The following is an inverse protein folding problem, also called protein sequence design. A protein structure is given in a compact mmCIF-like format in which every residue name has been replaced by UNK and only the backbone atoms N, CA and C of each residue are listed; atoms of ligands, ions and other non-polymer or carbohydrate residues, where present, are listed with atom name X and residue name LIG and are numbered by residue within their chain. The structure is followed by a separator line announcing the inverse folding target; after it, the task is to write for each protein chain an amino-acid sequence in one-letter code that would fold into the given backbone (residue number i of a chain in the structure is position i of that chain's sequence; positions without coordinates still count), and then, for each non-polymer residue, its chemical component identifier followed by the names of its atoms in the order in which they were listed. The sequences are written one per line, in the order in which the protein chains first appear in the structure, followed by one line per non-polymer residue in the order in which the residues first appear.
data_IF_929572926917
#
_entry.id   IF_929572926917
#
_cell.length_a   1.000
_cell.length_b   1.000
_cell.length_c   1.000
_cell.angle_alpha   90.00
_cell.angle_beta   90.00
_cell.angle_gamma   90.00
#
_symmetry.space_group_name_H-M   'P 1'
#
loop_
_entity.id
_entity.type
_entity.pdbx_description
1 polymer ?
#
# COMPACT_ATOMS: atom_id res chain seq x y z
N UNK A 1 10.03 -5.91 -17.17
CA UNK A 1 8.72 -4.86 -16.73
C UNK A 1 9.48 -3.72 -17.64
N UNK A 2 8.74 -2.53 -18.21
CA UNK A 2 9.20 -1.88 -19.53
C UNK A 2 9.94 -0.31 -18.26
N UNK A 3 10.96 -0.41 -19.06
CA UNK A 3 12.23 0.52 -17.99
C UNK A 3 11.15 2.02 -17.76
N UNK A 4 9.88 2.29 -18.59
CA UNK A 4 9.31 3.44 -18.63
C UNK A 4 8.09 3.11 -17.01
N UNK A 5 7.80 1.99 -17.26
CA UNK A 5 6.36 1.71 -15.86
C UNK A 5 8.07 1.65 -15.06
N UNK A 6 8.89 0.90 -15.04
CA UNK A 6 9.59 1.18 -13.44
C UNK A 6 10.09 2.38 -13.45
N UNK A 7 10.14 3.15 -14.29
CA UNK A 7 11.07 4.54 -13.34
C UNK A 7 9.55 5.55 -12.83
N UNK A 8 8.24 5.44 -13.54
CA UNK A 8 6.56 5.44 -12.80
C UNK A 8 6.84 5.49 -11.25
N UNK A 9 6.77 3.80 -11.29
CA UNK A 9 6.88 3.17 -10.16
C UNK A 9 7.50 3.57 -8.87
N UNK A 10 9.06 3.74 -9.33
CA UNK A 10 9.91 4.05 -8.12
C UNK A 10 9.47 6.03 -8.24
N UNK A 11 9.17 6.85 -9.05
CA UNK A 11 8.94 7.77 -8.67
C UNK A 11 7.60 8.24 -8.07
N UNK A 12 6.57 7.03 -7.97
CA UNK A 12 5.66 6.87 -6.64
C UNK A 12 6.62 6.71 -5.41
N UNK A 13 7.14 5.81 -5.34
CA UNK A 13 8.31 5.61 -3.69
C UNK A 13 8.38 6.96 -3.16
N UNK A 14 9.71 7.34 -4.38
CA UNK A 14 9.79 8.86 -4.05
C UNK A 14 8.76 9.80 -3.58
N UNK A 15 7.98 10.01 -4.42
CA UNK A 15 6.27 10.42 -3.70
C UNK A 15 5.79 10.35 -2.13
N UNK A 16 6.22 9.04 -2.21
CA UNK A 16 5.33 8.39 -0.91
C UNK A 16 6.46 8.83 -0.19
N UNK A 17 7.86 8.97 -0.16
CA UNK A 17 8.78 8.98 0.92
C UNK A 17 8.49 10.78 1.50
N UNK A 18 8.36 11.66 0.25
CA UNK A 18 8.18 13.01 0.73
C UNK A 18 7.16 13.34 1.54
N UNK A 19 5.68 12.76 0.96
CA UNK A 19 4.73 12.40 2.10
C UNK A 19 4.78 11.85 3.74
N UNK A 20 5.85 10.77 3.42
CA UNK A 20 5.57 10.41 5.24
C UNK A 20 6.55 11.43 5.79
N UNK A 21 7.67 12.28 5.49
CA UNK A 21 8.50 13.25 5.58
C UNK A 21 7.04 14.31 6.41
N UNK A 22 6.51 14.72 5.06
CA UNK A 22 5.51 15.49 5.53
C UNK A 22 4.43 15.32 6.63
N UNK A 23 3.79 13.74 6.60
CA UNK A 23 3.17 13.48 7.86
C UNK A 23 3.95 13.58 9.15
N UNK A 24 5.25 12.75 9.38
CA UNK A 24 6.10 13.42 10.12
C UNK A 24 6.17 14.84 10.98
N UNK A 25 6.40 15.35 9.71
CA UNK A 25 6.48 16.95 10.08
C UNK A 25 5.33 17.42 10.80
N UNK A 26 3.64 17.18 10.03
CA UNK A 26 2.35 17.95 10.53
C UNK A 26 2.13 17.08 11.83
N UNK A 27 2.61 15.80 11.82
CA UNK A 27 2.51 15.35 13.39
C UNK A 27 3.26 15.87 14.59
N UNK A 28 4.05 16.80 14.59
CA UNK A 28 4.57 17.65 15.68
C UNK A 28 3.50 18.40 16.02
N UNK A 29 2.94 19.11 15.38
CA UNK A 29 1.78 20.32 15.65
C UNK A 29 0.38 19.76 15.44
N UNK A 30 -0.73 19.73 16.97
CA UNK A 30 -1.90 19.93 17.43
C UNK A 30 -2.71 20.25 16.52
N UNK A 31 -2.31 21.00 15.95
CA UNK A 31 -3.33 21.80 14.85
C UNK A 31 -3.46 21.51 13.02
N UNK A 32 -2.07 20.61 13.53
CA UNK A 32 -2.37 19.70 11.80
C UNK A 32 -2.44 18.29 11.60
N UNK A 33 -3.17 17.53 12.96
CA UNK A 33 -3.60 16.23 12.63
C UNK A 33 -3.91 15.43 11.61
N UNK A 34 -5.11 16.55 11.28
CA UNK A 34 -5.38 16.17 9.39
C UNK A 34 -5.22 15.83 8.55
N UNK A 35 -3.71 17.17 8.71
CA UNK A 35 -3.08 17.24 7.52
C UNK A 35 -1.92 16.11 7.21
N UNK A 36 -1.30 15.43 8.75
CA UNK A 36 -0.71 14.30 9.25
C UNK A 36 -1.38 13.06 8.58
N UNK A 37 -2.32 13.18 8.89
CA UNK A 37 -3.15 11.53 8.00
C UNK A 37 -3.14 11.91 6.68
N UNK A 38 -3.57 12.77 6.01
CA UNK A 38 -3.52 13.00 4.68
C UNK A 38 -2.42 12.77 3.99
N UNK A 39 -1.47 13.63 4.62
CA UNK A 39 0.27 13.15 4.15
C UNK A 39 0.10 11.56 4.30
N UNK A 40 -0.42 10.88 5.13
CA UNK A 40 0.32 9.35 5.82
C UNK A 40 -0.52 8.83 4.76
N UNK A 41 -1.92 8.90 4.53
CA UNK A 41 -2.94 8.33 3.55
C UNK A 41 -2.09 8.31 2.26
N UNK A 42 -1.88 9.20 1.58
CA UNK A 42 -1.18 9.20 0.25
C UNK A 42 0.32 9.10 -0.07
N UNK A 43 1.01 8.75 0.86
CA UNK A 43 2.10 7.85 1.39
C UNK A 43 1.66 6.52 1.35
N UNK A 44 1.11 5.78 1.87
CA UNK A 44 0.03 4.33 2.02
C UNK A 44 -0.25 3.73 0.84
N UNK A 45 -0.63 4.78 -0.13
CA UNK A 45 -1.94 4.30 -1.55
C UNK A 45 -0.92 4.27 -2.13
N UNK A 46 0.60 5.01 -2.53
CA UNK A 46 1.49 5.26 -3.38
C UNK A 46 2.23 3.71 -3.00
N UNK A 47 2.76 3.46 -1.90
CA UNK A 47 3.41 2.61 -1.10
C UNK A 47 2.90 1.37 -2.08
N UNK A 48 1.44 1.02 -1.63
CA UNK A 48 1.09 -0.17 -1.70
C UNK A 48 0.96 -0.37 -2.92
N UNK A 49 0.67 0.98 -4.08
CA UNK A 49 0.04 0.62 -5.28
C UNK A 49 1.44 0.41 -5.78
N UNK A 50 2.63 1.04 -5.36
CA UNK A 50 3.90 0.55 -6.30
C UNK A 50 4.45 -0.86 -5.71
N UNK A 51 4.31 -1.85 -4.65
CA UNK A 51 4.25 -2.40 -4.56
C UNK A 51 3.76 -3.66 -5.17
N UNK A 52 2.26 -3.40 -5.63
CA UNK A 52 1.46 -3.80 -6.41
C UNK A 52 2.13 -4.41 -7.52
N UNK A 53 1.99 -3.01 -8.44
CA UNK A 53 2.77 -2.98 -9.72
C UNK A 53 3.90 -3.80 -9.92
N UNK A 54 5.02 -3.37 -9.09
CA UNK A 54 5.97 -4.65 -9.11
C UNK A 54 6.14 -5.64 -9.37
N UNK A 55 4.86 -6.53 -8.51
CA UNK A 55 4.09 -7.68 -8.83
C UNK A 55 3.56 -7.77 -9.80
N UNK A 56 3.41 -7.07 -10.47
CA UNK A 56 2.43 -7.74 -12.00
C UNK A 56 1.13 -7.37 -11.59
N UNK A 57 0.72 -6.76 -10.52
CA UNK A 57 -0.79 -7.11 -9.94
C UNK A 57 -1.36 -4.99 -10.71
N UNK A 58 -2.09 -5.60 -11.39
CA UNK A 58 -3.02 -3.62 -11.73
C UNK A 58 -3.49 -3.30 -10.32
N UNK A 59 -3.23 -2.20 -10.02
CA UNK A 59 -4.10 -1.23 -8.70
C UNK A 59 -5.03 -0.47 -9.53
N UNK A 60 -6.40 -0.71 -8.65
CA UNK A 60 -7.46 -0.28 -9.33
C UNK A 60 -7.74 1.23 -9.25
N UNK A 61 -8.04 2.41 -10.16
CA UNK A 61 -8.39 3.90 -10.29
C UNK A 61 -9.06 3.99 -8.94
N UNK A 62 -9.81 3.09 -8.12
CA UNK A 62 -10.82 3.72 -7.16
C UNK A 62 -10.28 3.73 -5.71
N UNK A 63 -10.13 5.03 -4.98
CA UNK A 63 -9.14 5.04 -3.83
C UNK A 63 -10.31 4.79 -2.62
N UNK A 64 -11.06 3.92 -2.94
CA UNK A 64 -12.04 2.89 -1.33
C UNK A 64 -11.97 1.71 -1.92
N UNK A 65 -11.77 0.64 -1.49
CA UNK A 65 -12.39 -0.77 -1.69
C UNK A 65 -12.84 -1.71 -0.56
N UNK A 66 -14.24 -1.75 -0.81
CA UNK A 66 -15.14 -2.13 -0.03
C UNK A 66 -14.22 -3.75 -0.09
N UNK A 67 -14.74 -4.70 0.93
CA UNK A 67 -14.00 -6.12 1.18
C UNK A 67 -14.30 -6.96 0.19
N UNK A 68 -15.83 -6.68 -0.27
CA UNK A 68 -16.30 -7.42 -1.02
C UNK A 68 -16.32 -6.67 -2.69
N UNK A 69 -15.73 -5.69 -2.50
CA UNK A 69 -15.83 -5.15 -3.96
C UNK A 69 -15.20 -6.00 -4.83
N UNK A 70 -15.42 -5.74 -6.45
CA UNK A 70 -14.53 -6.33 -7.64
C UNK A 70 -13.85 -5.88 -7.98
N UNK A 71 -13.21 -5.07 -7.29
CA UNK A 71 -11.74 -4.88 -7.14
C UNK A 71 -11.05 -5.42 -6.20
N UNK A 72 -11.17 -5.05 -4.94
CA UNK A 72 -10.59 -6.06 -3.98
C UNK A 72 -10.48 -7.31 -4.20
N UNK A 73 -11.32 -8.00 -4.86
CA UNK A 73 -11.21 -9.48 -5.27
C UNK A 73 -11.03 -9.69 -6.51
N UNK A 74 -10.70 -8.79 -7.64
CA UNK A 74 -9.43 -8.86 -8.43
C UNK A 74 -7.99 -9.15 -7.91
N UNK A 75 -7.65 -8.50 -7.23
CA UNK A 75 -6.14 -8.24 -6.39
C UNK A 75 -6.07 -9.49 -5.33
N UNK A 76 -7.27 -10.01 -5.08
CA UNK A 76 -7.07 -10.76 -4.28
C UNK A 76 -6.59 -12.46 -4.78
N UNK A 77 -7.41 -12.67 -6.00
CA UNK A 77 -6.98 -13.69 -7.01
C UNK A 77 -5.98 -13.66 -8.01
N UNK A 78 -5.69 -12.62 -8.22
CA UNK A 78 -4.13 -12.34 -8.48
C UNK A 78 -3.27 -13.04 -7.77
N UNK A 79 -3.43 -12.38 -6.43
CA UNK A 79 -2.06 -12.60 -5.35
C UNK A 79 -2.50 -14.24 -5.08
N UNK A 80 -3.11 -15.17 -5.13
CA UNK A 80 -3.22 -16.26 -5.29
C UNK A 80 -2.97 -17.07 -6.62
N UNK A 81 -3.56 -16.68 -7.61
CA UNK A 81 -3.16 -17.30 -8.41
C UNK A 81 -1.16 -17.26 -9.07
N UNK A 82 -0.67 -16.00 -9.08
CA UNK A 82 0.24 -15.89 -9.02
C UNK A 82 1.34 -16.78 -8.02
N UNK A 83 0.34 -17.12 -6.29
CA UNK A 83 1.20 -17.52 -5.63
C UNK A 83 2.15 -16.91 -4.93
N UNK A 84 2.14 -15.34 -4.55
CA UNK A 84 2.78 -14.40 -4.57
C UNK A 84 2.85 -14.38 -2.92
N UNK A 85 2.26 -15.11 -1.97
CA UNK A 85 2.68 -14.90 -0.31
C UNK A 85 3.56 -16.05 -0.43
N UNK A 86 3.17 -17.19 -0.77
CA UNK A 86 4.75 -18.15 -0.96
C UNK A 86 5.80 -18.30 -1.20
N UNK A 87 5.86 -17.07 -2.82
CA UNK A 87 7.27 -16.92 -3.31
C UNK A 87 7.72 -15.64 -2.29
N UNK A 88 7.19 -14.70 -1.77
CA UNK A 88 7.23 -14.25 -0.97
C UNK A 88 8.09 -14.60 -0.09
N UNK A 89 7.40 -15.67 0.73
CA UNK A 89 8.28 -16.31 1.74
C UNK A 89 9.35 -16.93 1.52
N UNK A 90 9.15 -18.12 0.51
CA UNK A 90 10.35 -18.56 -0.06
C UNK A 90 11.48 -17.76 -0.30
N UNK A 91 11.35 -16.21 -0.25
CA UNK A 91 12.47 -15.32 -0.50
C UNK A 91 12.73 -14.95 0.66
N UNK A 92 12.21 -15.11 1.90
CA UNK A 92 12.53 -14.77 3.14
C UNK A 92 12.15 -12.90 3.08
N UNK A 93 10.97 -12.98 2.15
CA UNK A 93 10.57 -11.38 2.06
C UNK A 93 8.98 -10.88 2.62
N UNK A 94 8.76 -12.09 2.70
CA UNK A 94 7.26 -11.97 3.84
C UNK A 94 6.85 -11.06 4.69
N UNK A 95 8.16 -11.18 5.99
CA UNK A 95 8.73 -10.40 6.90
C UNK A 95 8.48 -8.53 7.02
N UNK A 96 9.16 -8.78 5.76
CA UNK A 96 8.92 -6.86 5.30
C UNK A 96 8.01 -7.01 3.88
N UNK A 97 7.78 -7.31 3.81
CA UNK A 97 5.99 -7.11 2.55
C UNK A 97 5.47 -8.39 2.40
N UNK A 98 4.61 -7.74 3.22
CA UNK A 98 3.42 -8.79 4.49
C UNK A 98 2.07 -8.16 3.16
N UNK A 99 2.02 -9.25 2.31
CA UNK A 99 0.66 -8.29 1.37
C UNK A 99 -0.37 -8.16 1.55
N UNK A 100 -0.83 -9.45 2.86
CA UNK A 100 -2.67 -8.83 3.43
C UNK A 100 -2.54 -7.91 4.18
N UNK A 101 -1.42 -7.81 5.08
CA UNK A 101 -1.23 -6.47 5.98
C UNK A 101 -1.23 -5.25 5.32
N UNK A 102 -0.63 -4.84 4.08
CA UNK A 102 -0.26 -3.74 3.55
C UNK A 102 -1.79 -3.72 2.89
N UNK A 103 -2.20 -4.45 1.80
CA UNK A 103 -3.74 -4.09 1.85
C UNK A 103 -4.73 -3.57 2.72
N UNK A 104 -4.73 -4.35 3.67
CA UNK A 104 -5.71 -4.00 5.08
C UNK A 104 -5.07 -2.30 5.40
N UNK A 105 -4.08 -1.90 5.19
CA UNK A 105 -3.68 -0.72 6.15
C UNK A 105 -4.25 0.43 4.51
N UNK A 106 -4.41 -0.21 3.69
CA UNK A 106 -4.54 0.79 2.00
C UNK A 106 -6.08 1.43 2.30
N UNK A 107 -6.64 -0.01 2.53
CA UNK A 107 -8.29 0.19 2.84
C UNK A 107 -8.66 0.59 4.30
N UNK A 108 -8.04 0.40 5.16
CA UNK A 108 -8.82 0.69 6.46
C UNK A 108 -8.19 2.49 6.53
N UNK A 109 -7.07 3.24 6.00
CA UNK A 109 -7.14 4.32 6.28
C UNK A 109 -7.91 5.12 4.97
N UNK A 110 -7.96 4.71 3.80
CA UNK A 110 -8.93 5.02 2.28
C UNK A 110 -10.31 5.92 2.94
N UNK A 111 -10.61 5.05 4.08
CA UNK A 111 -11.69 5.25 4.79
C UNK A 111 -12.07 6.97 5.02
N UNK A 112 -10.59 7.58 5.52
CA UNK A 112 -10.68 8.85 6.76
C UNK A 112 -10.42 10.22 5.61
N UNK A 113 -9.79 9.88 4.17
CA UNK A 113 -9.39 10.43 2.71
C UNK A 113 -10.66 11.57 3.05
N UNK A 114 -11.87 12.04 2.48
CA UNK A 114 -12.67 12.85 2.75
C UNK A 114 -12.62 13.47 4.31
N UNK A 115 -12.61 12.79 5.36
CA UNK A 115 -12.51 13.41 6.38
C UNK A 115 -11.67 14.45 6.99
N UNK A 116 -10.55 13.86 6.25
CA UNK A 116 -8.92 14.76 6.57
C UNK A 116 -8.84 15.58 6.21
N UNK A 117 -9.47 15.96 5.22
CA UNK A 117 -9.57 17.10 4.04
C UNK A 117 -10.66 18.06 4.47
N UNK A 118 -11.92 17.61 4.61
CA UNK A 118 -13.20 18.36 4.83
C UNK A 118 -13.67 18.46 6.04
N UNK A 119 -13.60 17.51 6.87
CA UNK A 119 -14.06 17.21 8.31
C UNK A 119 -15.47 16.51 7.63
N UNK A 120 -16.73 16.95 8.48
CA UNK A 120 -17.92 16.28 8.73
C UNK A 120 -18.93 17.66 7.93
N UNK A 121 -18.99 17.64 6.24
CA UNK A 121 -19.78 18.48 5.80
C UNK A 121 -21.27 18.51 6.04
N UNK A 122 -21.62 17.27 6.44
CA UNK A 122 -22.75 17.54 6.67
C UNK A 122 -23.60 17.55 7.02
N UNK A 123 -24.17 18.53 7.06
CA UNK A 123 -24.94 19.81 8.27
C UNK A 123 -23.64 21.04 9.20
N UNK A 124 -22.78 21.09 8.45
CA UNK A 124 -21.32 21.99 8.76
C UNK A 124 -21.01 21.23 10.48
N UNK A 125 -21.18 20.05 10.69
CA UNK A 125 -21.16 19.47 11.93
C UNK A 125 -19.77 20.18 12.46
N UNK A 126 -18.65 19.69 11.81
CA UNK A 126 -16.90 19.97 12.17
C UNK A 126 -15.92 20.06 11.21
N UNK A 127 -15.10 21.00 11.43
CA UNK A 127 -13.84 20.70 10.31
C UNK A 127 -13.14 19.82 10.53
N UNK A 128 -12.06 19.28 9.91
CA UNK A 128 -11.04 18.07 9.34
C UNK A 128 -10.61 18.22 11.18
N UNK A 129 -9.61 18.99 11.32
CA UNK A 129 -8.60 19.93 12.28
C UNK A 129 -9.16 19.26 13.95
N UNK A 130 -10.62 19.21 13.96
CA UNK A 130 -11.41 18.97 15.24
C UNK A 130 -11.31 17.22 15.30
N UNK A 131 -11.01 16.79 14.38
CA UNK A 131 -11.37 15.14 14.25
C UNK A 131 -10.49 13.94 14.57
N UNK A 132 -9.58 14.61 14.81
CA UNK A 132 -8.15 13.97 15.16
C UNK A 132 -7.30 14.05 16.02
N UNK A 133 -6.25 12.85 16.87
CA UNK A 133 -6.03 13.51 17.78
C UNK A 133 -4.55 12.56 17.72
N UNK A 134 -3.56 12.94 18.72
CA UNK A 134 -2.21 12.62 18.39
C UNK A 134 -1.91 10.87 18.14
N UNK A 135 -3.19 10.17 18.90
CA UNK A 135 -3.10 8.82 18.57
C UNK A 135 -3.19 8.32 17.02
N UNK A 136 -4.36 8.47 16.79
CA UNK A 136 -4.64 8.85 15.53
C UNK A 136 -3.47 9.16 14.28
N UNK A 137 -3.03 9.93 14.68
CA UNK A 137 -1.82 10.65 13.95
C UNK A 137 -0.70 9.71 13.54
N UNK A 138 -0.67 9.43 15.45
CA UNK A 138 1.07 8.79 15.03
C UNK A 138 0.91 6.96 14.62
N UNK A 139 -0.33 6.42 14.83
CA UNK A 139 -0.91 5.48 14.02
C UNK A 139 -0.66 5.79 12.35
N UNK A 140 -1.29 6.31 11.99
CA UNK A 140 -1.37 6.77 11.11
C UNK A 140 0.50 6.88 10.11
N UNK A 141 1.15 7.70 10.82
CA UNK A 141 2.44 8.08 10.47
C UNK A 141 3.36 6.42 10.69
N UNK A 142 3.06 5.63 11.12
CA UNK A 142 3.80 4.21 11.65
C UNK A 142 3.40 3.39 10.55
N UNK A 143 2.20 3.50 10.05
CA UNK A 143 1.35 2.86 9.28
C UNK A 143 2.26 2.98 8.02
N UNK A 144 2.24 4.31 7.71
CA UNK A 144 2.90 4.73 6.57
C UNK A 144 4.09 4.51 6.36
N UNK A 145 5.07 4.62 7.44
CA UNK A 145 6.14 3.90 7.84
C UNK A 145 6.30 2.58 7.04
N UNK A 146 6.05 1.75 7.38
CA UNK A 146 5.53 0.56 7.26
C UNK A 146 5.46 0.19 5.50
N UNK A 147 4.29 1.12 5.17
CA UNK A 147 3.87 0.82 3.68
C UNK A 147 5.28 0.76 2.73
N UNK A 148 6.33 2.52 3.16
CA UNK A 148 7.20 3.02 2.82
C UNK A 148 8.50 1.76 2.31
N UNK A 149 8.74 1.12 3.64
CA UNK A 149 9.53 0.08 4.14
C UNK A 149 9.62 -0.81 3.27
N UNK A 150 8.33 -1.34 3.11
CA UNK A 150 8.26 -2.36 2.18
C UNK A 150 8.46 -2.01 1.15
N UNK A 151 7.65 -0.84 0.35
CA UNK A 151 7.95 -0.39 -0.99
C UNK A 151 9.25 -0.04 -1.25
N UNK A 152 10.16 0.38 -0.33
CA UNK A 152 11.34 0.81 -0.65
C UNK A 152 12.61 -0.58 -0.99
N UNK A 153 12.44 -1.65 0.44
CA UNK A 153 12.66 -2.85 0.27
C UNK A 153 12.36 -3.32 -0.97
N UNK A 154 11.15 -3.39 -1.47
CA UNK A 154 10.43 -4.01 -2.65
C UNK A 154 11.54 -3.66 -4.07
N UNK A 155 11.83 -2.17 -3.88
CA UNK A 155 12.64 -1.51 -4.94
C UNK A 155 14.02 -2.29 -4.84
N UNK A 156 14.66 -2.15 -3.67
CA UNK A 156 15.94 -3.14 -3.88
C UNK A 156 16.53 -3.87 -3.75
N UNK A 157 15.37 -5.37 -3.95
CA UNK A 157 15.86 -6.16 -4.35
C UNK A 157 16.78 -6.65 -5.74
N UNK A 158 17.27 -7.72 -5.76
CA UNK A 158 18.27 -8.35 -6.44
C UNK A 158 17.12 -8.53 -8.17
N UNK A 159 17.60 -8.42 -9.40
CA UNK A 159 17.09 -8.85 -10.27
C UNK A 159 16.54 -10.21 -10.23
N UNK A 160 17.21 -11.16 -9.98
CA UNK A 160 17.12 -12.40 -9.51
C UNK A 160 15.78 -13.10 -8.90
N UNK A 161 16.07 -12.33 -7.29
CA UNK A 161 14.67 -12.01 -6.64
C UNK A 161 13.64 -11.98 -7.27
N UNK A 162 13.64 -9.96 -7.84
CA UNK A 162 12.56 -10.16 -8.86
C UNK A 162 11.65 -11.20 -9.90
N UNK A 163 12.23 -11.72 -10.40
CA UNK A 163 12.34 -13.16 -11.73
C UNK A 163 11.33 -13.86 -11.25
N UNK A 164 12.13 -14.17 -9.48
CA UNK A 164 11.67 -15.49 -9.46
C UNK A 164 9.94 -15.44 -8.25
N UNK A 165 9.86 -13.82 -8.19
CA UNK A 165 8.68 -13.14 -7.72
C UNK A 165 8.02 -13.45 -9.23
N UNK A 166 8.14 -13.15 -9.82
CA UNK A 166 7.39 -12.72 -11.55
C UNK A 166 7.44 -14.32 -12.43
N UNK A 167 8.04 -15.12 -12.17
CA UNK A 167 7.83 -16.17 -12.67
C UNK A 167 6.72 -17.03 -12.64
N UNK A 168 6.14 -17.68 -13.87
CA UNK A 168 4.95 -18.56 -13.86
C UNK A 168 5.66 -19.64 -13.73
N UNK A 169 5.28 -20.81 -12.37
CA UNK A 169 5.97 -22.30 -12.24
C UNK A 169 4.84 -22.85 -12.82
N UNK A 170 4.50 -22.97 -14.01
CA UNK A 170 3.49 -24.02 -14.77
C UNK A 170 3.92 -25.58 -13.41
N UNK A 171 3.47 -25.58 -12.14
CA UNK A 171 3.85 -27.04 -11.65
C UNK A 171 2.50 -27.93 -12.63
N UNK A 172 3.44 -28.24 -13.53
CA UNK A 172 3.12 -29.96 -13.88
C UNK A 172 2.35 -30.68 -12.68
N UNK A 173 1.29 -30.55 -12.73
CA UNK A 173 0.56 -32.35 -11.94
C UNK A 173 1.02 -33.05 -13.22
N UNK A 174 2.48 -34.08 -12.92
CA UNK A 174 2.33 -35.24 -13.11
C UNK A 174 0.96 -36.20 -12.01
N UNK A 175 0.05 -35.85 -12.87
CA UNK A 175 -0.56 -36.96 -12.65
C UNK A 175 0.22 -38.20 -12.90
N UNK A 176 1.09 -38.85 -12.27
CA UNK A 176 1.39 -40.54 -12.03
C UNK A 176 0.13 -40.96 -11.98
N UNK A 177 -0.36 -41.31 -12.98
CA UNK A 177 -0.44 -43.20 -13.05
C UNK A 177 -0.78 -43.59 -11.12
N UNK A 178 -1.97 -44.00 -11.00
CA UNK A 178 -2.42 -44.52 -11.29
C UNK A 178 -3.32 -45.30 -11.67
#
# INVERSE_FOLDING_TARGET
MTNNKRRMIEGWIDKAWNQLQTAKEHSKSYTQYSEAIQAAQECIELSVKSILLFLDIPFPRSHRWEQDSKEFTAIAEQIQKKQLIDKLTAQYLNLTINLPRLLFLVNFWAQFYNTAKYGFEAGYLAPAKDLFKKEETELAVQHAQECHQAASHLRSIGEDKMAALLSFEVMNANARQD
#
